data_IF_927928405702
#
_entry.id   IF_927928405702
#
_cell.length_a   1.000
_cell.length_b   1.000
_cell.length_c   1.000
_cell.angle_alpha   90.00
_cell.angle_beta   90.00
_cell.angle_gamma   90.00
#
_symmetry.space_group_name_H-M   'P 1'
#
loop_
_entity.id
_entity.type
_entity.pdbx_description
1 polymer ?
#
# COMPACT_ATOMS: atom_id res chain seq x y z
N UNK A 1 -11.46 12.94 -28.11
CA UNK A 1 -9.92 13.21 -28.10
C UNK A 1 -9.66 14.70 -27.52
N UNK A 2 -9.84 15.16 -26.73
CA UNK A 2 -9.86 16.65 -26.10
C UNK A 2 -8.55 17.20 -25.55
N UNK A 3 -7.92 17.39 -26.04
CA UNK A 3 -6.35 17.77 -25.36
C UNK A 3 -6.65 18.93 -24.29
N UNK A 4 -6.10 19.00 -22.61
CA UNK A 4 -6.64 19.46 -21.69
C UNK A 4 -5.19 20.32 -21.78
N UNK A 5 -5.60 21.38 -21.90
CA UNK A 5 -4.73 23.01 -21.91
C UNK A 5 -4.50 22.94 -20.50
N UNK A 6 -3.49 22.53 -19.73
CA UNK A 6 -3.10 23.52 -18.24
C UNK A 6 -2.40 24.88 -18.22
N UNK A 7 -3.40 25.67 -17.66
CA UNK A 7 -2.85 26.62 -17.52
C UNK A 7 -1.53 26.85 -16.52
N UNK A 8 -0.64 27.30 -16.28
CA UNK A 8 0.52 27.31 -15.01
C UNK A 8 0.31 28.94 -14.67
N UNK A 9 0.21 29.22 -13.33
CA UNK A 9 0.30 30.77 -12.92
C UNK A 9 1.57 31.12 -12.89
N UNK A 10 2.18 32.13 -13.35
CA UNK A 10 3.28 32.84 -13.09
C UNK A 10 2.86 32.82 -11.11
N UNK A 11 4.23 32.81 -10.45
CA UNK A 11 4.14 32.74 -8.89
C UNK A 11 5.51 33.59 -8.66
N UNK A 12 4.59 34.88 -8.60
CA UNK A 12 5.78 36.22 -8.09
C UNK A 12 6.26 35.50 -6.84
N UNK A 13 7.74 35.58 -7.15
CA UNK A 13 8.80 35.08 -6.18
C UNK A 13 8.78 36.17 -5.40
N UNK A 14 7.90 36.27 -4.19
CA UNK A 14 8.41 37.57 -3.40
C UNK A 14 9.76 36.96 -2.35
N UNK A 15 10.70 37.49 -2.09
CA UNK A 15 12.22 36.84 -1.34
C UNK A 15 11.81 37.15 -0.03
N UNK A 16 11.66 36.12 0.89
CA UNK A 16 11.78 35.78 2.19
C UNK A 16 13.22 35.57 1.84
N UNK A 17 13.79 37.14 3.40
CA UNK A 17 14.44 37.46 3.89
C UNK A 17 14.55 36.28 5.04
N UNK A 18 15.62 35.01 4.79
CA UNK A 18 16.21 33.91 5.69
C UNK A 18 16.54 34.59 6.18
N UNK A 19 16.08 35.04 7.84
CA UNK A 19 16.16 34.83 9.02
C UNK A 19 17.06 33.31 9.59
N UNK A 20 18.50 33.43 9.37
CA UNK A 20 19.07 32.21 9.66
C UNK A 20 18.63 31.84 11.22
N UNK A 21 17.89 30.59 11.06
CA UNK A 21 17.45 30.02 12.22
C UNK A 21 18.61 29.23 12.78
N UNK A 22 18.93 29.31 14.46
CA UNK A 22 20.14 28.52 14.75
C UNK A 22 20.10 27.11 13.87
N UNK A 23 21.09 26.62 13.70
CA UNK A 23 20.88 25.04 13.86
C UNK A 23 20.59 24.56 15.15
N UNK A 24 19.28 23.28 15.02
CA UNK A 24 18.37 22.52 15.85
C UNK A 24 19.96 21.99 16.38
N UNK A 25 20.17 22.72 18.47
CA UNK A 25 20.94 22.83 18.71
C UNK A 25 20.92 20.36 19.46
N UNK A 26 21.48 19.71 19.17
CA UNK A 26 21.54 18.03 19.67
C UNK A 26 21.06 18.42 20.78
N UNK A 27 20.01 17.61 21.77
CA UNK A 27 19.33 17.00 22.80
C UNK A 27 20.18 15.62 22.42
N UNK A 28 21.03 15.34 23.56
CA UNK A 28 21.21 14.46 23.63
C UNK A 28 20.67 13.43 24.29
N UNK A 29 19.75 11.95 23.45
CA UNK A 29 18.84 11.49 23.76
C UNK A 29 19.12 11.17 25.15
N UNK A 30 17.61 11.03 25.80
CA UNK A 30 18.05 10.65 27.45
C UNK A 30 17.52 9.90 27.68
N UNK A 31 17.86 8.60 27.55
CA UNK A 31 17.89 7.17 27.63
C UNK A 31 16.77 6.50 26.77
N UNK A 32 17.17 5.66 25.64
CA UNK A 32 15.99 4.99 24.99
C UNK A 32 14.89 4.33 25.56
N UNK A 33 14.01 4.21 25.31
CA UNK A 33 12.95 3.93 25.97
C UNK A 33 13.06 1.94 25.91
N UNK A 34 12.23 1.42 27.27
CA UNK A 34 12.77 -0.18 27.15
C UNK A 34 10.84 -0.44 26.00
N UNK A 35 11.85 -1.37 25.33
CA UNK A 35 11.03 -1.86 23.68
C UNK A 35 9.74 -2.73 24.76
N UNK A 36 8.29 -2.67 24.33
CA UNK A 36 6.96 -3.15 24.71
C UNK A 36 7.49 -4.53 24.03
N UNK A 37 8.01 -4.87 22.74
CA UNK A 37 8.45 -5.88 22.06
C UNK A 37 9.58 -6.42 22.65
N UNK A 38 10.22 -6.09 23.85
CA UNK A 38 10.95 -7.30 24.86
C UNK A 38 12.24 -7.30 23.84
N UNK A 39 12.28 -6.90 22.92
CA UNK A 39 13.70 -7.05 22.23
C UNK A 39 14.95 -5.94 22.78
N UNK A 40 16.00 -6.94 23.03
CA UNK A 40 17.25 -6.45 23.45
C UNK A 40 17.74 -5.10 23.79
N UNK A 41 17.90 -4.60 24.34
CA UNK A 41 18.48 -2.96 23.81
C UNK A 41 19.86 -2.81 23.18
N UNK A 42 20.91 -3.98 23.47
CA UNK A 42 21.89 -4.40 22.71
C UNK A 42 21.54 -4.46 21.28
N UNK A 43 20.52 -4.85 20.95
CA UNK A 43 20.42 -5.61 19.28
C UNK A 43 20.10 -3.92 18.78
N UNK A 44 19.34 -2.72 19.66
CA UNK A 44 19.00 -1.51 18.75
C UNK A 44 20.42 -0.97 18.81
N UNK A 45 20.91 -0.65 19.90
CA UNK A 45 22.03 0.28 20.32
C UNK A 45 22.87 0.31 18.70
N UNK A 46 23.55 -0.44 18.18
CA UNK A 46 23.96 -0.56 16.82
C UNK A 46 22.92 0.38 16.01
N UNK A 47 22.24 -0.12 15.17
CA UNK A 47 20.79 0.43 14.71
C UNK A 47 21.29 2.53 15.40
N UNK A 48 20.58 2.62 16.56
CA UNK A 48 20.56 3.54 17.14
C UNK A 48 21.97 4.44 16.65
N UNK A 49 23.09 3.71 17.24
CA UNK A 49 24.46 4.34 17.29
C UNK A 49 24.63 4.86 15.63
N UNK A 50 24.09 4.12 14.61
CA UNK A 50 24.43 4.04 13.58
C UNK A 50 23.56 5.99 12.97
N UNK A 51 22.70 5.85 13.68
CA UNK A 51 21.95 6.92 13.10
C UNK A 51 22.17 8.24 14.01
N UNK A 52 22.33 8.37 14.93
CA UNK A 52 23.24 9.32 16.12
C UNK A 52 24.66 9.87 15.42
N UNK A 53 24.89 8.83 14.97
CA UNK A 53 26.27 9.43 14.20
C UNK A 53 26.16 10.17 12.97
N UNK A 54 25.30 9.64 12.17
CA UNK A 54 24.93 9.69 10.88
C UNK A 54 24.13 11.33 11.10
N UNK A 55 23.54 11.61 12.01
CA UNK A 55 22.56 12.98 12.49
C UNK A 55 24.15 13.76 12.53
N UNK A 56 24.93 13.41 14.05
CA UNK A 56 26.26 14.64 14.37
C UNK A 56 26.61 14.56 12.94
N UNK A 57 27.29 13.95 12.21
CA UNK A 57 27.63 13.94 10.84
C UNK A 57 27.25 15.47 9.67
N UNK A 58 26.23 15.07 10.01
CA UNK A 58 24.98 15.79 9.06
C UNK A 58 25.22 17.19 9.96
N UNK A 59 24.56 17.54 11.23
CA UNK A 59 24.64 18.50 11.29
C UNK A 59 25.98 19.26 11.91
N UNK A 60 27.44 18.59 11.67
CA UNK A 60 28.04 19.30 11.53
C UNK A 60 28.59 19.75 10.32
N UNK A 61 28.38 19.73 9.08
CA UNK A 61 28.36 19.94 7.89
C UNK A 61 28.03 21.71 7.98
N UNK A 62 28.96 22.05 6.84
CA UNK A 62 29.02 23.60 6.76
C UNK A 62 28.77 23.98 5.10
N UNK A 63 28.88 22.71 4.50
CA UNK A 63 28.38 23.02 2.51
C UNK A 63 27.72 22.13 2.46
N UNK A 64 27.06 22.51 1.24
CA UNK A 64 26.30 20.84 0.80
C UNK A 64 26.91 19.67 0.45
N UNK A 65 28.15 19.88 -0.01
CA UNK A 65 29.41 17.97 -0.42
C UNK A 65 29.37 17.74 0.47
N UNK A 66 29.82 18.59 2.13
CA UNK A 66 30.01 17.69 2.97
C UNK A 66 28.29 17.11 3.70
N UNK A 67 27.54 18.06 3.23
CA UNK A 67 25.76 16.91 3.48
C UNK A 67 25.53 16.08 2.45
N UNK A 68 26.11 16.10 1.27
CA UNK A 68 25.77 15.38 0.34
C UNK A 68 26.19 14.02 0.34
N UNK A 69 28.06 14.04 1.20
CA UNK A 69 28.43 12.89 1.35
C UNK A 69 28.26 12.21 2.59
N UNK A 70 27.23 12.33 3.53
CA UNK A 70 26.40 12.11 4.46
C UNK A 70 24.88 11.03 4.02
N UNK A 71 24.32 12.08 3.03
CA UNK A 71 23.36 11.34 2.18
C UNK A 71 23.86 9.84 1.49
N UNK A 72 25.11 9.91 0.93
CA UNK A 72 25.68 8.51 0.36
C UNK A 72 25.30 7.62 1.69
N UNK A 73 25.80 7.87 2.82
CA UNK A 73 26.34 6.63 3.80
C UNK A 73 24.45 6.41 4.29
N UNK A 74 23.75 8.08 4.19
CA UNK A 74 22.40 7.01 4.62
C UNK A 74 21.74 6.90 3.50
N UNK A 75 22.29 6.64 2.40
CA UNK A 75 21.07 5.92 1.42
C UNK A 75 22.22 5.01 1.47
N UNK A 76 23.24 4.11 2.23
CA UNK A 76 23.84 2.43 2.46
C UNK A 76 23.00 2.32 3.81
N UNK A 77 22.94 2.73 4.43
CA UNK A 77 22.05 2.64 5.86
C UNK A 77 20.70 2.21 5.17
N UNK A 78 19.62 3.48 4.30
CA UNK A 78 18.31 3.08 4.22
C UNK A 78 18.53 1.71 3.29
N UNK A 79 19.29 1.12 2.65
CA UNK A 79 19.13 0.11 1.55
C UNK A 79 19.11 -1.21 2.64
N UNK A 80 19.72 -1.24 4.19
CA UNK A 80 20.51 -2.44 4.76
C UNK A 80 19.24 -2.41 5.70
N UNK A 81 18.62 -0.94 6.42
CA UNK A 81 17.67 -0.73 7.60
C UNK A 81 16.82 -2.10 7.61
N UNK A 82 16.20 -2.68 8.43
CA UNK A 82 14.70 -3.50 8.65
C UNK A 82 14.01 -1.91 8.70
N UNK A 83 13.36 -2.08 7.64
CA UNK A 83 11.79 -1.63 7.67
C UNK A 83 10.67 -2.05 8.15
N UNK A 84 9.48 -1.44 8.69
CA UNK A 84 8.91 -1.91 9.62
C UNK A 84 7.82 -2.36 8.80
N UNK A 85 6.90 -3.49 8.80
CA UNK A 85 6.19 -4.03 7.75
C UNK A 85 5.03 -2.95 7.85
N UNK A 86 4.30 -2.77 6.81
CA UNK A 86 3.43 -1.09 6.78
C UNK A 86 1.89 -1.63 7.00
N UNK A 87 1.54 -3.13 6.82
CA UNK A 87 0.59 -3.20 7.16
C UNK A 87 -0.04 -3.98 8.17
N UNK A 88 0.75 -4.90 9.11
CA UNK A 88 0.72 -5.58 10.49
C UNK A 88 0.69 -4.19 11.50
N UNK A 89 -0.15 -4.08 12.16
CA UNK A 89 -0.17 -3.41 13.67
C UNK A 89 0.48 -4.37 14.42
N UNK A 90 0.70 -5.31 14.53
CA UNK A 90 1.72 -6.05 15.21
C UNK A 90 2.92 -5.70 15.43
N UNK A 91 3.13 -4.73 16.70
CA UNK A 91 4.39 -4.44 16.88
C UNK A 91 5.37 -5.39 16.81
N UNK A 92 5.88 -5.80 15.95
CA UNK A 92 7.12 -7.03 14.97
C UNK A 92 8.31 -5.75 14.82
N UNK A 93 8.58 -5.02 15.55
CA UNK A 93 9.51 -3.76 15.30
C UNK A 93 9.13 -2.72 16.82
N UNK A 94 9.66 -2.36 18.03
CA UNK A 94 9.13 -1.67 18.52
C UNK A 94 8.67 -0.10 18.33
N UNK A 95 7.93 0.41 18.38
CA UNK A 95 7.03 1.93 17.58
C UNK A 95 8.40 2.81 18.25
N UNK A 96 9.17 1.85 19.18
CA UNK A 96 10.41 3.11 19.82
C UNK A 96 11.86 3.40 18.75
N UNK A 97 11.64 1.95 18.21
CA UNK A 97 12.64 2.33 17.00
C UNK A 97 12.12 2.82 15.87
N UNK A 98 10.89 2.90 15.44
CA UNK A 98 10.62 3.71 14.06
C UNK A 98 10.53 5.04 14.60
N UNK A 99 10.01 5.39 16.03
CA UNK A 99 9.99 6.55 16.39
C UNK A 99 11.65 6.69 16.07
N UNK A 100 12.48 6.25 16.87
CA UNK A 100 14.03 6.65 16.89
C UNK A 100 14.58 6.99 15.53
N UNK A 101 14.14 6.44 14.02
CA UNK A 101 14.54 6.15 12.82
C UNK A 101 13.96 6.99 12.51
N UNK A 102 12.71 7.83 12.71
CA UNK A 102 12.28 8.87 11.79
C UNK A 102 12.63 10.08 12.69
N UNK A 103 12.97 10.12 14.23
CA UNK A 103 13.64 11.09 14.76
C UNK A 103 14.90 11.66 14.15
N UNK A 104 15.67 11.02 14.05
CA UNK A 104 16.96 10.90 13.51
C UNK A 104 17.24 11.23 12.38
N UNK A 105 16.20 10.55 11.41
CA UNK A 105 16.02 10.63 9.87
C UNK A 105 15.50 12.44 9.68
N UNK A 106 14.12 12.76 10.43
CA UNK A 106 14.13 13.69 10.43
C UNK A 106 15.09 15.23 10.84
N UNK A 107 15.80 14.86 11.85
CA UNK A 107 16.92 15.75 11.94
C UNK A 107 18.22 15.61 10.89
N UNK A 108 18.45 14.68 10.64
CA UNK A 108 19.76 14.68 9.03
C UNK A 108 19.21 15.57 8.25
N UNK A 109 17.66 15.23 7.97
CA UNK A 109 16.99 15.73 6.92
C UNK A 109 16.78 17.21 7.28
N UNK A 110 16.63 17.86 8.16
CA UNK A 110 16.58 18.95 8.32
C UNK A 110 17.74 19.56 8.65
N UNK A 111 18.82 18.98 9.10
CA UNK A 111 20.38 19.49 8.57
C UNK A 111 20.76 19.71 7.24
N UNK A 112 20.78 18.91 6.35
CA UNK A 112 21.07 18.75 5.13
C UNK A 112 20.11 19.98 4.37
N UNK A 113 18.72 19.88 5.03
CA UNK A 113 17.33 20.71 4.21
C UNK A 113 18.19 22.50 4.25
N UNK A 114 19.07 22.43 5.21
CA UNK A 114 18.79 23.95 5.80
C UNK A 114 20.85 24.36 4.91
N UNK A 115 21.63 23.12 4.37
CA UNK A 115 22.10 23.47 3.51
C UNK A 115 21.84 23.24 1.83
N UNK A 116 20.54 23.60 1.61
CA UNK A 116 19.95 23.12 0.11
C UNK A 116 20.20 21.37 -0.35
N UNK A 117 20.72 21.06 0.51
CA UNK A 117 20.81 19.40 -0.23
C UNK A 117 19.31 18.73 0.21
N UNK A 118 18.62 17.99 -0.83
CA UNK A 118 18.03 17.12 -0.91
C UNK A 118 18.11 15.87 -0.90
N UNK A 119 17.87 15.11 0.22
CA UNK A 119 18.85 13.58 0.86
C UNK A 119 17.90 11.96 -0.42
N UNK A 120 18.64 11.63 -1.05
CA UNK A 120 18.28 10.52 -1.79
C UNK A 120 17.64 9.28 -0.96
N UNK A 121 18.42 9.59 0.80
CA UNK A 121 17.91 8.43 1.47
C UNK A 121 16.56 8.19 1.68
N UNK A 122 15.63 9.36 1.79
CA UNK A 122 14.75 9.53 1.72
C UNK A 122 13.50 8.72 0.45
N UNK A 123 14.39 8.88 -0.37
CA UNK A 123 13.84 8.49 -1.84
C UNK A 123 13.85 7.18 -1.98
N UNK A 124 14.78 6.32 -1.10
CA UNK A 124 15.20 4.75 -0.85
C UNK A 124 14.47 3.99 0.00
N UNK A 125 14.11 5.44 0.79
CA UNK A 125 12.82 4.32 1.78
C UNK A 125 11.77 4.10 1.22
N UNK A 126 11.15 5.37 0.77
CA UNK A 126 10.04 5.10 0.04
C UNK A 126 9.44 4.03 -1.22
N UNK A 127 10.85 4.14 -2.01
CA UNK A 127 11.03 2.69 -3.07
C UNK A 127 10.61 1.06 -1.91
N UNK A 128 11.34 1.10 -1.05
CA UNK A 128 11.25 0.35 -0.26
C UNK A 128 9.60 -0.60 0.27
N UNK A 129 9.06 0.86 1.00
CA UNK A 129 8.34 0.63 1.56
C UNK A 129 6.96 0.60 0.17
N UNK A 130 7.22 0.99 -0.69
CA UNK A 130 6.50 0.58 -1.99
C UNK A 130 6.58 -1.30 -2.22
N UNK A 131 7.72 -1.53 -2.11
CA UNK A 131 8.26 -2.88 -2.08
C UNK A 131 7.62 -4.18 -0.98
N UNK A 132 7.56 -3.39 0.28
CA UNK A 132 7.45 -4.37 0.79
C UNK A 132 5.40 -4.37 1.01
N UNK A 133 5.04 -2.89 0.85
CA UNK A 133 3.03 -3.29 0.27
C UNK A 133 3.20 -4.75 -1.13
N UNK A 134 3.98 -4.08 -1.76
CA UNK A 134 3.67 -5.31 -2.78
C UNK A 134 3.72 -6.60 -2.48
N UNK A 135 5.28 -6.95 -1.71
CA UNK A 135 5.10 -8.16 -0.77
C UNK A 135 4.26 -8.79 0.17
N UNK A 136 3.95 -7.82 0.73
CA UNK A 136 2.64 -8.54 1.65
C UNK A 136 1.19 -8.79 1.14
N UNK A 137 1.08 -7.81 -0.22
CA UNK A 137 -0.13 -8.14 -1.07
C UNK A 137 0.04 -9.15 -1.84
N UNK A 138 1.10 -9.34 -2.22
CA UNK A 138 1.70 -11.01 -2.75
C UNK A 138 1.11 -11.69 -1.72
N UNK A 139 1.89 -12.31 -0.29
CA UNK A 139 1.55 -12.89 0.51
C UNK A 139 0.13 -13.20 1.17
N UNK A 140 -0.91 -12.51 0.58
CA UNK A 140 -2.13 -12.57 0.93
C UNK A 140 -2.92 -13.90 0.07
N UNK A 141 -3.79 -14.49 0.68
CA UNK A 141 -4.43 -15.37 0.37
C UNK A 141 -6.11 -15.68 0.45
N UNK A 142 -6.64 -14.31 0.51
CA UNK A 142 -7.91 -13.81 0.84
C UNK A 142 -8.00 -12.11 0.18
N UNK A 143 -8.66 -11.79 0.34
CA UNK A 143 -9.64 -10.63 -0.61
C UNK A 143 -9.68 -10.13 0.68
N UNK A 144 -9.80 -9.88 1.83
CA UNK A 144 -9.48 -9.04 3.53
C UNK A 144 -8.28 -8.30 3.23
N UNK A 145 -7.41 -9.85 3.21
CA UNK A 145 -6.13 -9.84 3.58
C UNK A 145 -5.32 -8.46 2.42
N UNK A 146 -5.44 -8.70 1.19
CA UNK A 146 -5.66 -7.75 -0.09
C UNK A 146 -5.82 -6.78 -0.10
N UNK A 147 -7.65 -5.99 0.83
CA UNK A 147 -8.04 -4.88 0.70
C UNK A 147 -7.59 -4.58 1.97
N UNK A 148 -6.97 -4.90 2.75
CA UNK A 148 -6.09 -4.09 3.59
C UNK A 148 -4.94 -3.56 3.01
N UNK A 149 -4.21 -4.50 2.71
CA UNK A 149 -2.79 -3.74 1.91
C UNK A 149 -3.17 -2.98 1.39
N UNK A 150 -3.92 -2.93 0.48
CA UNK A 150 -4.34 -1.64 -0.49
C UNK A 150 -4.55 -0.58 0.02
N UNK A 151 -5.82 -0.38 1.13
CA UNK A 151 -5.85 0.50 2.27
C UNK A 151 -4.59 1.42 2.71
N UNK A 152 -3.92 0.46 2.91
CA UNK A 152 -2.90 1.06 3.87
C UNK A 152 -1.73 1.59 2.68
N UNK A 153 -1.44 0.90 1.39
CA UNK A 153 -0.85 1.31 0.28
C UNK A 153 -1.51 2.54 0.29
N UNK A 154 -2.54 3.35 0.01
CA UNK A 154 -3.36 4.09 -0.72
C UNK A 154 -3.25 5.53 0.56
N UNK A 155 -3.26 5.14 1.82
CA UNK A 155 -3.16 5.93 2.82
C UNK A 155 -1.31 6.49 2.89
N UNK A 156 -0.59 5.30 2.89
CA UNK A 156 0.76 5.79 2.59
C UNK A 156 1.09 6.93 1.25
N UNK A 157 0.32 6.79 0.21
CA UNK A 157 0.55 7.48 -1.17
C UNK A 157 -0.01 8.71 -1.19
N UNK A 158 -1.03 8.58 -0.39
CA UNK A 158 -1.42 10.20 -0.75
C UNK A 158 -0.73 11.01 0.39
N UNK A 159 -0.16 10.22 1.97
CA UNK A 159 0.78 10.93 2.76
C UNK A 159 1.79 11.50 2.23
N UNK A 160 2.04 10.81 1.12
CA UNK A 160 3.79 10.70 0.15
C UNK A 160 3.14 11.96 -1.18
N UNK A 161 2.37 12.27 -1.06
CA UNK A 161 1.13 13.04 -2.91
C UNK A 161 2.44 14.25 -2.79
N UNK A 162 2.68 14.26 -4.11
CA UNK A 162 3.60 15.40 -3.91
C UNK A 162 5.09 15.76 -3.12
N UNK A 163 5.74 14.47 -2.70
CA UNK A 163 7.12 14.29 -2.41
C UNK A 163 8.03 14.24 -3.67
N UNK A 164 9.14 14.84 -3.69
CA UNK A 164 10.01 15.11 -4.58
C UNK A 164 11.37 14.92 -4.40
N UNK A 165 11.29 14.10 -3.59
CA UNK A 165 12.88 13.63 -2.81
C UNK A 165 13.61 12.78 -4.48
N UNK A 166 14.83 13.07 -4.27
CA UNK A 166 15.81 12.34 -5.32
C UNK A 166 15.82 11.08 -5.57
N UNK A 167 14.91 10.62 -6.33
CA UNK A 167 15.12 8.80 -6.55
C UNK A 167 16.28 8.64 -7.96
N UNK A 168 16.70 8.04 -8.44
CA UNK A 168 17.79 7.64 -9.59
C UNK A 168 16.80 6.85 -10.39
N UNK A 169 16.99 6.92 -11.73
CA UNK A 169 16.26 6.11 -12.72
C UNK A 169 15.99 4.52 -11.98
N UNK A 170 17.21 3.82 -11.47
CA UNK A 170 16.92 2.53 -11.36
C UNK A 170 15.70 2.36 -10.24
N UNK A 171 16.04 3.33 -9.02
CA UNK A 171 14.79 3.69 -8.11
C UNK A 171 13.55 3.62 -8.34
N UNK A 172 13.13 4.88 -9.30
CA UNK A 172 11.65 4.95 -10.25
C UNK A 172 11.29 3.71 -11.05
N UNK A 173 11.79 2.91 -11.23
CA UNK A 173 11.85 1.95 -11.99
C UNK A 173 11.34 0.72 -11.12
N UNK A 174 12.40 0.42 -10.10
CA UNK A 174 11.76 -0.65 -8.96
C UNK A 174 10.45 -0.16 -8.23
N UNK A 175 10.31 1.07 -8.02
CA UNK A 175 9.24 1.67 -7.80
C UNK A 175 7.74 1.73 -8.37
N UNK A 176 8.00 1.86 -9.56
CA UNK A 176 6.75 1.70 -10.85
C UNK A 176 6.80 -0.04 -10.96
N UNK A 177 7.56 -0.88 -11.11
CA UNK A 177 7.09 -2.38 -11.07
C UNK A 177 6.71 -2.72 -9.67
N UNK A 178 7.18 -2.24 -8.66
CA UNK A 178 6.52 -2.82 -7.43
C UNK A 178 4.76 -2.18 -7.43
N UNK A 179 4.36 -0.93 -7.77
CA UNK A 179 3.30 -0.57 -7.49
C UNK A 179 2.09 -1.19 -8.72
N UNK A 180 2.88 -1.57 -9.96
CA UNK A 180 2.28 -2.76 -11.37
C UNK A 180 2.24 -3.89 -9.89
N UNK A 181 3.11 -4.67 -9.84
CA UNK A 181 3.02 -5.92 -9.24
C UNK A 181 2.21 -5.81 -8.24
N UNK A 182 2.03 -5.28 -6.80
CA UNK A 182 1.09 -4.60 -6.09
C UNK A 182 -0.30 -5.13 -6.16
N UNK A 183 -0.87 -4.09 -7.52
CA UNK A 183 -1.72 -3.87 -8.27
C UNK A 183 -2.19 -5.34 -8.58
N UNK A 184 -1.73 -5.54 -9.69
CA UNK A 184 -1.73 -7.54 -9.49
C UNK A 184 -1.95 -7.97 -8.97
N UNK A 185 -1.25 -8.45 -7.56
CA UNK A 185 -1.23 -8.99 -6.19
C UNK A 185 -2.68 -9.38 -5.97
N UNK A 186 -3.08 -7.65 -5.50
CA UNK A 186 -4.15 -7.12 -4.74
C UNK A 186 -5.79 -7.99 -5.73
N UNK A 187 -5.16 -7.75 -7.24
CA UNK A 187 -6.26 -7.86 -8.21
C UNK A 187 -6.77 -9.64 -8.44
N UNK A 188 -5.56 -10.39 -7.91
CA UNK A 188 -5.67 -11.58 -8.45
C UNK A 188 -6.45 -12.57 -7.19
N UNK A 189 -6.27 -11.62 -6.07
CA UNK A 189 -6.49 -12.07 -4.80
C UNK A 189 -7.92 -11.77 -4.62
N UNK A 190 -8.06 -10.93 -4.77
CA UNK A 190 -9.54 -10.54 -4.94
C UNK A 190 -10.60 -11.45 -6.37
N UNK A 191 -9.56 -11.23 -7.14
CA UNK A 191 -10.35 -11.98 -8.12
C UNK A 191 -10.68 -13.49 -7.88
N UNK A 192 -9.93 -14.26 -7.18
CA UNK A 192 -10.30 -15.58 -6.97
C UNK A 192 -11.11 -15.59 -5.90
N UNK A 193 -11.30 -14.75 -4.95
CA UNK A 193 -12.25 -14.77 -3.97
C UNK A 193 -13.70 -14.66 -4.83
N UNK A 194 -13.58 -13.75 -5.90
CA UNK A 194 -14.93 -13.41 -6.46
C UNK A 194 -15.90 -14.80 -7.21
N UNK A 195 -14.26 -15.62 -7.84
CA UNK A 195 -15.14 -16.92 -7.91
C UNK A 195 -14.98 -17.81 -6.85
N UNK A 196 -14.59 -17.90 -5.69
CA UNK A 196 -15.20 -18.89 -4.35
C UNK A 196 -16.45 -18.17 -4.03
N UNK A 197 -16.70 -17.12 -4.42
CA UNK A 197 -18.07 -16.60 -3.72
C UNK A 197 -18.98 -16.98 -4.95
N UNK A 198 -19.04 -16.94 -6.37
CA UNK A 198 -19.90 -17.37 -7.24
C UNK A 198 -20.15 -18.79 -6.80
N UNK A 199 -19.64 -19.43 -7.04
CA UNK A 199 -19.26 -21.03 -6.78
C UNK A 199 -20.50 -21.44 -5.94
N UNK A 200 -19.83 -20.37 -4.33
CA UNK A 200 -20.83 -20.85 -3.18
C UNK A 200 -22.31 -20.36 -3.25
N UNK A 201 -22.31 -18.97 -4.03
CA UNK A 201 -23.89 -18.95 -4.31
C UNK A 201 -24.44 -19.49 -5.51
N UNK A 202 -23.89 -20.22 -6.46
CA UNK A 202 -24.27 -21.14 -7.22
C UNK A 202 -24.54 -22.21 -6.26
N UNK A 203 -23.97 -23.23 -5.55
CA UNK A 203 -24.12 -24.28 -4.51
C UNK A 203 -25.90 -24.10 -3.78
N UNK A 204 -25.30 -22.57 -3.33
CA UNK A 204 -26.88 -22.35 -2.18
C UNK A 204 -28.10 -21.99 -3.09
N UNK A 205 -27.94 -21.59 -4.37
CA UNK A 205 -28.86 -21.47 -5.62
C UNK A 205 -29.55 -22.89 -5.88
N UNK A 206 -28.63 -23.68 -6.00
CA UNK A 206 -29.09 -25.10 -6.56
C UNK A 206 -29.87 -26.00 -5.56
N UNK A 207 -29.36 -26.01 -3.97
CA UNK A 207 -29.90 -26.57 -2.91
C UNK A 207 -31.05 -25.87 -2.62
N UNK A 208 -31.85 -24.93 -3.27
CA UNK A 208 -33.04 -24.32 -2.82
C UNK A 208 -34.39 -25.54 -3.73
N UNK A 209 -34.97 -25.80 -2.74
CA UNK A 209 -35.95 -26.67 -3.32
C UNK A 209 -38.07 -25.96 -3.52
N UNK A 210 -37.56 -25.07 -2.99
CA UNK A 210 -38.80 -23.89 -3.48
C UNK A 210 -38.45 -22.42 -3.58
N UNK A 211 -39.58 -21.41 -3.83
CA UNK A 211 -39.59 -20.17 -4.63
C UNK A 211 -38.82 -19.44 -3.37
N UNK A 212 -39.41 -19.60 -2.02
CA UNK A 212 -39.07 -18.64 -0.85
C UNK A 212 -37.26 -18.83 -0.88
N UNK A 213 -36.48 -19.99 -0.77
CA UNK A 213 -35.00 -19.85 -0.86
C UNK A 213 -34.75 -19.31 -2.15
N UNK A 214 -35.45 -19.88 -3.08
CA UNK A 214 -34.69 -19.12 -4.21
C UNK A 214 -34.79 -17.68 -4.63
N UNK A 215 -35.40 -16.99 -4.12
CA UNK A 215 -36.01 -15.60 -3.94
C UNK A 215 -34.83 -15.01 -2.95
N UNK A 216 -34.78 -15.81 -1.59
CA UNK A 216 -33.33 -15.43 -0.51
C UNK A 216 -31.77 -15.53 -1.63
N UNK A 217 -31.72 -16.50 -1.90
CA UNK A 217 -30.58 -16.66 -3.00
C UNK A 217 -30.45 -15.41 -3.61
N UNK A 218 -31.39 -14.79 -5.01
CA UNK A 218 -31.65 -14.49 -5.97
C UNK A 218 -31.27 -12.66 -4.88
N UNK A 219 -31.83 -12.65 -3.76
CA UNK A 219 -31.42 -11.28 -2.83
C UNK A 219 -29.79 -11.34 -2.67
N UNK A 220 -28.81 -12.52 -2.41
CA UNK A 220 -27.68 -12.66 -1.90
C UNK A 220 -26.98 -12.26 -3.42
N UNK A 221 -27.16 -12.78 -3.68
CA UNK A 221 -26.53 -12.88 -5.29
C UNK A 221 -26.54 -11.15 -6.17
N UNK A 222 -27.36 -10.57 -5.87
CA UNK A 222 -27.79 -9.06 -6.04
C UNK A 222 -26.69 -8.30 -5.11
N UNK A 223 -26.86 -8.97 -3.95
CA UNK A 223 -26.08 -7.71 -2.85
C UNK A 223 -24.62 -8.07 -3.42
N UNK A 224 -24.42 -9.42 -3.19
CA UNK A 224 -22.97 -9.86 -3.86
C UNK A 224 -22.44 -8.84 -5.32
N UNK A 225 -23.08 -8.84 -6.20
CA UNK A 225 -23.07 -7.84 -7.26
C UNK A 225 -22.63 -6.85 -7.46
N UNK A 226 -23.72 -6.03 -6.30
CA UNK A 226 -23.42 -4.37 -6.18
C UNK A 226 -22.00 -4.31 -5.38
N UNK A 227 -22.04 -5.05 -4.12
CA UNK A 227 -20.34 -5.16 -3.34
C UNK A 227 -18.99 -5.41 -4.15
N UNK A 228 -19.16 -5.80 -5.36
CA UNK A 228 -17.99 -6.24 -6.41
C UNK A 228 -18.07 -5.78 -7.32
N UNK A 229 -19.07 -4.74 -7.66
CA UNK A 229 -18.98 -3.80 -9.11
C UNK A 229 -18.13 -3.47 -10.03
N UNK A 230 -16.91 -2.81 -8.56
CA UNK A 230 -16.16 -2.03 -8.99
C UNK A 230 -14.65 -3.18 -9.47
N UNK A 231 -14.59 -4.13 -8.71
CA UNK A 231 -13.48 -5.28 -8.80
C UNK A 231 -13.43 -5.52 -11.00
N UNK A 232 -12.25 -5.13 -11.60
CA UNK A 232 -12.82 -5.70 -12.75
C UNK A 232 -12.11 -7.21 -12.60
N UNK A 233 -12.40 -7.76 -13.68
CA UNK A 233 -12.33 -9.03 -14.33
C UNK A 233 -10.70 -9.06 -14.67
N UNK A 234 -9.95 -10.20 -14.74
CA UNK A 234 -8.35 -10.04 -14.80
C UNK A 234 -7.90 -10.87 -16.42
N UNK A 235 -9.30 -11.14 -17.26
CA UNK A 235 -8.65 -11.83 -18.52
C UNK A 235 -10.60 -12.79 -18.59
N UNK A 236 -10.27 -12.91 -19.93
CA UNK A 236 -11.64 -13.28 -20.75
C UNK A 236 -11.88 -15.01 -20.22
N UNK A 237 -10.70 -15.43 -19.97
CA UNK A 237 -10.91 -16.94 -19.62
C UNK A 237 -12.11 -17.03 -18.18
N UNK A 238 -11.51 -15.98 -17.46
CA UNK A 238 -12.31 -15.87 -15.55
C UNK A 238 -13.78 -15.11 -16.10
N UNK A 239 -14.37 -13.83 -16.84
CA UNK A 239 -15.25 -13.34 -17.28
C UNK A 239 -16.36 -15.10 -18.17
N UNK A 240 -15.43 -15.86 -18.63
CA UNK A 240 -16.09 -16.87 -19.15
C UNK A 240 -16.68 -18.00 -18.38
N UNK A 241 -15.74 -18.01 -17.52
CA UNK A 241 -15.96 -18.67 -16.12
C UNK A 241 -17.13 -18.14 -15.08
N UNK A 242 -17.38 -17.42 -14.72
CA UNK A 242 -18.17 -16.47 -14.50
C UNK A 242 -19.50 -16.17 -14.68
N UNK A 243 -19.27 -16.11 -16.33
CA UNK A 243 -20.76 -16.10 -17.19
C UNK A 243 -20.91 -17.77 -16.80
N UNK A 244 -20.64 -18.73 -17.02
CA UNK A 244 -21.00 -20.06 -17.02
C UNK A 244 -21.59 -20.10 -15.54
N UNK A 245 -20.85 -19.81 -14.62
CA UNK A 245 -21.65 -20.14 -13.50
C UNK A 245 -22.35 -18.77 -12.85
N UNK A 246 -22.65 -17.76 -13.47
CA UNK A 246 -23.90 -16.91 -13.69
C UNK A 246 -25.16 -17.53 -13.88
N UNK A 247 -24.90 -18.21 -15.42
CA UNK A 247 -26.25 -19.14 -16.48
C UNK A 247 -26.79 -20.61 -15.71
N UNK A 248 -25.56 -21.30 -14.50
CA UNK A 248 -26.20 -22.10 -14.22
C UNK A 248 -26.53 -21.99 -12.92
N UNK A 249 -26.48 -20.49 -12.00
CA UNK A 249 -26.96 -19.90 -10.66
C UNK A 249 -28.57 -19.79 -10.95
N UNK A 250 -28.45 -19.08 -12.70
CA UNK A 250 -30.19 -18.93 -13.04
C UNK A 250 -30.73 -19.93 -12.66
N UNK A 251 -30.71 -20.96 -13.40
CA UNK A 251 -30.92 -21.95 -14.11
C UNK A 251 -31.56 -22.86 -13.08
N UNK A 252 -30.52 -22.98 -11.45
CA UNK A 252 -31.02 -23.49 -10.44
C UNK A 252 -32.54 -22.44 -9.92
N UNK A 253 -32.42 -21.60 -9.84
CA UNK A 253 -33.31 -20.36 -9.05
C UNK A 253 -34.49 -20.68 -10.02
N UNK A 254 -34.30 -20.52 -11.62
CA UNK A 254 -35.41 -20.68 -11.97
C UNK A 254 -36.37 -22.20 -11.94
N UNK A 255 -35.57 -23.74 -11.66
CA UNK A 255 -36.23 -24.51 -11.12
C UNK A 255 -36.88 -24.56 -9.75
N UNK A 256 -35.85 -24.11 -8.92
CA UNK A 256 -36.69 -24.10 -7.20
C UNK A 256 -37.51 -23.27 -7.69
N UNK A 257 -37.90 -21.86 -8.40
CA UNK A 257 -39.54 -21.20 -8.45
C UNK A 257 -40.56 -21.93 -9.14
N UNK A 258 -40.34 -23.60 -9.47
CA UNK A 258 -41.29 -24.27 -10.03
C UNK A 258 -41.40 -23.68 -11.47
N UNK A 259 -40.36 -23.24 -12.24
CA UNK A 259 -39.98 -22.56 -13.28
C UNK A 259 -40.96 -23.78 -14.42
N UNK A 260 -41.90 -22.86 -14.91
CA UNK A 260 -43.07 -23.97 -15.37
C UNK A 260 -42.76 -24.54 -16.34
N UNK A 261 -42.68 -25.95 -16.23
CA UNK A 261 -42.80 -26.66 -16.97
C UNK A 261 -43.93 -26.47 -17.99
N UNK A 262 -44.49 -25.51 -18.65
CA UNK A 262 -45.53 -25.05 -19.70
C UNK A 262 -45.34 -26.46 -20.40
N UNK A 263 -46.52 -27.13 -19.56
CA UNK A 263 -47.18 -28.32 -20.60
C UNK A 263 -48.14 -27.39 -21.40
N UNK A 264 -47.26 -26.92 -22.68
CA UNK A 264 -47.87 -26.36 -23.61
C UNK A 264 -48.58 -27.82 -24.52
N UNK A 265 -50.16 -27.49 -23.62
CA UNK A 265 -50.98 -28.45 -24.18
C UNK A 265 -51.24 -28.27 -25.91
N UNK A 266 -50.41 -29.25 -26.37
CA UNK A 266 -50.69 -29.53 -27.23
C UNK A 266 -52.28 -29.69 -27.74
N UNK A 267 -53.30 -29.01 -27.72
CA UNK A 267 -54.29 -28.88 -28.13
C UNK A 267 -54.88 -29.41 -29.40
N UNK A 268 -55.08 -30.45 -29.82
CA UNK A 268 -55.37 -31.16 -30.97
C UNK A 268 -55.99 -30.24 -32.38
#
# INVERSE_FOLDING_TARGET
MTAARWWWPLILVSGCASSAAAPPTSAAPRELPVSPAGIDREVLAAEVDVLADLERRACACRDAACAAAVDVDMVAYSERATINDPVTDVETWPEDLDAIANYYSARIFACASHLGVRTRADGVVLVRRVELFRDRACACQDAPCATRVLDRFLAFAKQHEGDRSPISQAQTTRMTDAGTELGECVRRTQNEQLMLDLRALRAAACACEDATCADEQQAAVQRWAEANREIPATGEAQLEQARELGAELETCLQAARGGDDGDAGSSP
#
